data_IF_685886136902
#
_entry.id   IF_685886136902
#
_cell.length_a   1.000
_cell.length_b   1.000
_cell.length_c   1.000
_cell.angle_alpha   90.00
_cell.angle_beta   90.00
_cell.angle_gamma   90.00
#
_symmetry.space_group_name_H-M   'P 1'
#
loop_
_entity.id
_entity.type
_entity.pdbx_description
1 polymer ?
#
# COMPACT_ATOMS: atom_id res chain seq x y z
N UNK A 1 4.12 -14.27 19.35
CA UNK A 1 5.68 -15.01 19.09
C UNK A 1 6.42 -13.48 18.89
N UNK A 2 7.78 -13.11 19.38
CA UNK A 2 8.29 -12.37 19.09
C UNK A 2 8.86 -12.60 18.19
N UNK A 3 8.64 -11.25 17.10
CA UNK A 3 9.59 -10.81 15.52
C UNK A 3 10.50 -10.96 16.36
N UNK A 4 11.46 -11.95 15.92
CA UNK A 4 13.08 -12.13 16.00
C UNK A 4 13.32 -11.36 14.94
N UNK A 5 13.82 -9.89 14.67
CA UNK A 5 14.28 -9.74 13.12
C UNK A 5 15.84 -10.28 13.25
N UNK A 6 16.49 -10.75 11.88
CA UNK A 6 17.53 -10.52 11.85
C UNK A 6 18.70 -9.69 11.55
N UNK A 7 20.25 -9.77 11.67
CA UNK A 7 20.56 -8.14 12.13
C UNK A 7 20.99 -7.41 10.61
N UNK A 8 19.95 -8.08 9.27
CA UNK A 8 20.07 -7.09 7.89
C UNK A 8 18.89 -6.71 8.20
N UNK A 9 17.71 -6.96 8.99
CA UNK A 9 16.42 -6.46 9.29
C UNK A 9 16.12 -5.31 10.51
N UNK A 10 17.50 -5.22 11.13
CA UNK A 10 17.46 -3.99 12.37
C UNK A 10 18.39 -3.25 11.58
N UNK A 11 19.05 -3.19 10.48
CA UNK A 11 19.92 -2.09 9.89
C UNK A 11 18.80 -1.45 8.80
N UNK A 12 18.42 -2.25 8.31
CA UNK A 12 17.36 -1.61 7.15
C UNK A 12 16.02 -0.63 7.94
N UNK A 13 15.60 -1.34 9.45
CA UNK A 13 14.86 -0.86 9.97
C UNK A 13 15.23 0.35 10.82
N UNK A 14 16.40 0.53 11.48
CA UNK A 14 17.21 1.98 11.66
C UNK A 14 17.82 2.68 10.44
N UNK A 15 17.94 2.31 9.25
CA UNK A 15 18.40 3.09 7.97
C UNK A 15 17.03 3.94 7.65
N UNK A 16 15.69 3.12 7.66
CA UNK A 16 14.68 3.58 7.40
C UNK A 16 14.00 4.72 8.55
N UNK A 17 13.95 4.44 9.85
CA UNK A 17 13.94 5.78 10.79
C UNK A 17 14.72 6.56 10.58
N UNK A 18 16.07 6.86 10.21
CA UNK A 18 16.84 8.11 10.08
C UNK A 18 16.59 8.89 8.98
N UNK A 19 15.99 8.35 7.91
CA UNK A 19 15.18 8.69 6.89
C UNK A 19 13.95 9.28 7.20
N UNK A 20 13.15 8.54 7.88
CA UNK A 20 11.64 9.48 8.01
C UNK A 20 12.11 10.68 9.61
N UNK A 21 13.25 10.58 9.98
CA UNK A 21 13.74 11.44 10.97
C UNK A 21 13.72 12.93 10.44
N UNK A 22 14.60 12.63 9.13
CA UNK A 22 14.76 13.65 8.38
C UNK A 22 13.80 14.44 7.69
N UNK A 23 13.56 13.46 6.44
CA UNK A 23 12.74 13.87 5.40
C UNK A 23 10.88 13.62 5.94
N UNK A 24 10.69 13.21 6.74
CA UNK A 24 9.28 12.57 7.16
C UNK A 24 8.76 13.89 8.37
N UNK A 25 7.56 13.32 9.13
CA UNK A 25 7.30 14.26 10.01
C UNK A 25 5.94 14.98 10.06
N UNK A 26 5.17 15.81 10.82
CA UNK A 26 3.90 16.43 11.02
C UNK A 26 3.92 17.86 10.24
N UNK A 27 5.19 18.44 10.16
CA UNK A 27 5.97 19.79 10.05
C UNK A 27 6.07 19.23 8.17
N UNK A 28 6.54 18.50 7.90
CA UNK A 28 6.63 18.03 6.17
C UNK A 28 5.46 17.50 5.66
N UNK A 29 5.17 17.32 6.45
CA UNK A 29 2.96 16.37 5.92
C UNK A 29 1.96 17.81 5.82
N UNK A 30 2.68 18.78 7.31
CA UNK A 30 1.51 20.13 6.40
C UNK A 30 2.09 20.43 5.60
N UNK A 31 3.60 21.25 5.00
CA UNK A 31 3.66 21.52 3.95
C UNK A 31 3.56 21.55 2.52
N UNK A 32 3.45 19.51 2.78
CA UNK A 32 2.70 18.55 1.36
C UNK A 32 1.15 19.04 1.23
N UNK A 33 0.19 18.93 2.68
CA UNK A 33 -1.26 19.43 1.99
C UNK A 33 -1.20 20.38 1.69
N UNK A 34 -0.03 21.86 1.71
CA UNK A 34 -0.68 23.11 0.92
C UNK A 34 0.09 22.83 -0.92
N UNK A 35 0.31 21.78 -0.98
CA UNK A 35 0.79 21.39 -2.26
C UNK A 35 -0.25 20.67 -3.24
N UNK A 36 -0.93 21.26 -4.57
CA UNK A 36 -1.60 20.89 -5.42
C UNK A 36 -1.90 19.33 -5.13
N UNK A 37 -0.50 18.39 -5.55
CA UNK A 37 -0.59 17.18 -5.75
C UNK A 37 -0.71 16.35 -5.13
N UNK A 38 -0.53 16.89 -3.28
CA UNK A 38 0.27 16.02 -2.21
C UNK A 38 0.94 15.05 -2.41
N UNK A 39 1.95 15.52 -3.11
CA UNK A 39 2.90 14.74 -3.32
C UNK A 39 4.47 15.64 -3.43
N UNK A 40 5.57 14.75 -2.74
CA UNK A 40 6.69 15.21 -2.77
C UNK A 40 7.83 14.56 -3.75
N UNK A 41 8.38 14.90 -5.01
CA UNK A 41 8.84 13.98 -5.60
C UNK A 41 10.10 14.01 -5.19
N UNK A 42 10.99 14.55 -4.45
CA UNK A 42 12.27 14.80 -4.06
C UNK A 42 12.31 14.30 -2.98
N UNK A 43 11.52 13.91 -2.48
CA UNK A 43 11.10 12.65 -1.18
C UNK A 43 11.23 11.23 -1.89
N UNK A 44 10.41 10.93 -2.92
CA UNK A 44 10.36 9.92 -3.10
C UNK A 44 11.31 9.64 -4.13
N UNK A 45 12.50 10.48 -4.60
CA UNK A 45 14.15 10.23 -5.32
C UNK A 45 15.06 9.98 -3.66
N UNK A 46 14.26 10.32 -2.62
CA UNK A 46 15.46 9.98 -1.51
C UNK A 46 15.02 8.32 -1.42
N UNK A 47 13.89 8.71 -1.05
CA UNK A 47 13.03 6.72 -0.87
C UNK A 47 13.92 5.95 -2.07
N UNK A 48 13.77 6.26 -2.94
CA UNK A 48 14.52 5.45 -4.19
C UNK A 48 15.83 5.07 -4.09
N UNK A 49 16.54 6.20 -4.21
CA UNK A 49 17.78 6.16 -3.50
C UNK A 49 18.51 5.69 -2.49
N UNK A 50 17.40 5.15 -1.37
CA UNK A 50 17.74 4.11 -0.01
C UNK A 50 17.15 3.05 -0.32
N UNK A 51 16.95 2.69 -1.93
CA UNK A 51 16.75 1.06 -2.33
C UNK A 51 15.13 0.68 -2.17
N UNK A 52 14.36 1.20 -1.36
CA UNK A 52 12.75 0.76 -0.94
C UNK A 52 12.04 0.94 -1.94
N UNK A 53 12.32 0.80 -3.15
CA UNK A 53 11.22 0.54 -4.53
C UNK A 53 11.90 -0.69 -5.11
N UNK A 54 13.63 -1.21 -4.63
CA UNK A 54 14.25 -2.08 -5.16
C UNK A 54 14.29 -2.82 -4.25
N UNK A 55 13.65 -3.19 -3.12
CA UNK A 55 13.95 -4.01 -2.19
C UNK A 55 13.44 -6.20 -2.70
N UNK A 56 12.17 -5.33 -3.25
CA UNK A 56 11.25 -6.76 -3.67
C UNK A 56 11.39 -7.22 -5.05
N UNK A 57 12.41 -6.71 -6.29
CA UNK A 57 12.88 -7.08 -6.99
C UNK A 57 13.55 -7.63 -7.13
N UNK A 58 13.21 -9.06 -8.04
CA UNK A 58 14.40 -10.27 -8.49
C UNK A 58 15.75 -9.64 -8.44
N UNK A 59 16.65 -10.53 -7.86
CA UNK A 59 18.22 -10.43 -7.75
C UNK A 59 18.67 -10.11 -9.65
N UNK A 60 17.87 -11.44 -10.31
CA UNK A 60 18.36 -11.53 -11.60
C UNK A 60 17.70 -10.29 -12.48
N UNK A 61 17.23 -9.38 -12.08
CA UNK A 61 16.65 -7.91 -12.59
C UNK A 61 17.43 -6.77 -12.20
N UNK A 62 18.52 -6.90 -11.29
CA UNK A 62 19.03 -6.15 -10.56
C UNK A 62 18.84 -5.66 -9.31
N UNK A 63 17.93 -6.17 -8.78
CA UNK A 63 16.82 -6.07 -7.85
C UNK A 63 17.83 -6.63 -6.46
N UNK A 64 17.36 -6.29 -4.79
CA UNK A 64 17.81 -7.03 -3.86
C UNK A 64 17.20 -8.81 -3.15
N UNK A 65 15.97 -9.09 -4.00
CA UNK A 65 15.59 -9.91 -3.88
C UNK A 65 15.03 -10.09 -2.60
N UNK A 66 14.50 -9.17 -1.77
CA UNK A 66 13.99 -8.98 -0.25
C UNK A 66 12.51 -9.42 -0.41
N UNK A 67 11.95 -9.63 0.21
CA UNK A 67 10.46 -9.84 0.72
C UNK A 67 9.38 -8.82 1.37
N UNK A 68 8.27 -8.98 1.71
CA UNK A 68 7.27 -7.98 1.62
C UNK A 68 7.64 -7.73 3.34
N UNK A 69 8.12 -8.73 4.17
CA UNK A 69 8.46 -8.66 5.33
C UNK A 69 9.07 -7.23 5.39
N UNK A 70 10.59 -7.47 4.67
CA UNK A 70 11.42 -6.22 4.32
C UNK A 70 11.04 -5.01 4.12
N UNK A 71 10.25 -4.51 2.79
CA UNK A 71 9.87 -3.62 2.87
C UNK A 71 8.73 -3.42 3.97
N UNK A 72 7.98 -3.76 4.50
CA UNK A 72 6.76 -3.59 5.54
C UNK A 72 7.77 -3.03 6.70
N UNK A 73 9.17 -3.12 7.46
CA UNK A 73 9.76 -2.59 8.14
C UNK A 73 9.84 -1.16 7.86
N UNK A 74 10.38 -1.01 6.60
CA UNK A 74 10.51 0.83 6.24
C UNK A 74 9.43 1.28 6.02
N UNK A 75 8.06 0.66 5.86
CA UNK A 75 6.64 1.12 5.53
C UNK A 75 6.12 1.38 6.42
N UNK A 76 6.41 0.77 8.06
CA UNK A 76 6.01 1.30 9.34
C UNK A 76 6.72 2.11 9.47
N UNK A 77 8.12 2.93 9.49
CA UNK A 77 8.62 4.02 9.88
C UNK A 77 7.83 4.97 9.14
N UNK A 78 7.83 4.55 7.67
CA UNK A 78 7.09 5.76 7.47
C UNK A 78 5.76 6.37 7.35
N UNK A 79 4.84 5.16 7.92
CA UNK A 79 3.74 5.51 8.57
C UNK A 79 4.12 6.24 10.24
N UNK A 80 4.82 6.13 10.64
CA UNK A 80 5.30 6.81 11.90
C UNK A 80 5.74 8.43 11.70
N UNK A 81 6.38 8.21 10.56
CA UNK A 81 6.70 10.18 10.03
C UNK A 81 5.95 10.66 8.83
N UNK A 82 4.82 9.99 8.89
CA UNK A 82 3.60 10.58 8.06
C UNK A 82 3.89 10.62 5.94
N UNK A 83 5.05 9.59 6.20
CA UNK A 83 4.98 9.68 4.64
C UNK A 83 4.36 9.13 3.95
N UNK A 84 3.85 9.96 2.62
CA UNK A 84 2.45 10.09 2.04
C UNK A 84 2.80 9.49 0.81
N UNK A 85 3.79 9.21 -0.04
CA UNK A 85 4.41 8.48 -1.27
C UNK A 85 4.23 7.05 -1.55
N UNK A 86 3.30 6.41 -2.33
CA UNK A 86 2.73 5.49 -2.60
C UNK A 86 3.57 4.10 -2.40
N UNK A 87 4.62 4.57 -1.65
CA UNK A 87 6.02 3.47 -1.82
C UNK A 87 5.49 1.82 -1.89
N UNK A 88 4.63 1.51 -1.70
CA UNK A 88 4.58 0.21 -0.99
C UNK A 88 3.60 -0.14 -2.69
N UNK A 89 2.83 0.51 -3.32
CA UNK A 89 2.61 0.26 -4.90
C UNK A 89 3.64 0.63 -5.41
N UNK A 90 4.46 1.80 -5.88
CA UNK A 90 5.44 1.61 -6.46
C UNK A 90 6.65 0.35 -6.31
N UNK A 91 6.93 0.22 -5.23
CA UNK A 91 7.92 -1.03 -5.15
C UNK A 91 7.08 -2.62 -5.37
N UNK A 92 5.71 -2.61 -5.15
CA UNK A 92 5.17 -3.74 -5.99
C UNK A 92 5.01 -3.66 -7.41
N UNK A 93 4.83 -2.72 -8.08
CA UNK A 93 4.96 -2.61 -9.28
C UNK A 93 6.63 -2.70 -9.84
N UNK A 94 7.44 -2.23 -9.16
CA UNK A 94 8.53 -2.56 -9.68
C UNK A 94 9.13 -4.05 -9.38
N UNK A 95 8.60 -4.63 -8.24
CA UNK A 95 8.59 -5.99 -8.77
C UNK A 95 7.73 -6.67 -9.68
N UNK A 96 6.81 -6.07 -9.80
CA UNK A 96 6.13 -6.98 -11.34
C UNK A 96 7.01 -6.85 -12.56
N UNK A 97 7.30 -5.81 -12.88
CA UNK A 97 8.23 -5.86 -13.97
C UNK A 97 9.38 -5.95 -13.83
N UNK A 98 10.11 -6.55 -12.55
CA UNK A 98 11.10 -7.01 -13.06
C UNK A 98 10.92 -8.63 -13.23
N UNK A 99 10.16 -8.71 -12.73
CA UNK A 99 9.53 -10.79 -12.84
C UNK A 99 8.64 -10.31 -14.33
N UNK A 100 8.71 -9.52 -15.10
CA UNK A 100 8.35 -9.87 -16.31
C UNK A 100 9.49 -9.70 -17.28
N UNK A 101 10.36 -8.82 -17.01
CA UNK A 101 11.26 -8.37 -17.60
C UNK A 101 11.93 -10.13 -17.73
N UNK A 102 11.97 -11.02 -16.89
CA UNK A 102 12.78 -12.10 -16.42
C UNK A 102 12.30 -13.10 -18.23
N UNK A 103 11.30 -12.88 -18.16
CA UNK A 103 9.92 -13.50 -18.91
C UNK A 103 10.04 -12.85 -20.59
N UNK A 104 10.34 -11.75 -20.23
CA UNK A 104 9.77 -10.91 -22.16
C UNK A 104 10.77 -10.13 -22.63
N UNK A 105 11.96 -9.87 -22.30
CA UNK A 105 13.52 -9.10 -22.15
C UNK A 105 13.29 -7.47 -22.17
N UNK A 106 14.30 -6.52 -23.25
CA UNK A 106 15.00 -6.11 -23.08
C UNK A 106 14.11 -4.85 -23.03
N UNK A 107 13.27 -4.19 -23.66
CA UNK A 107 11.90 -3.46 -23.46
C UNK A 107 11.58 -3.00 -22.00
N UNK A 108 11.70 -3.74 -21.06
CA UNK A 108 10.73 -3.66 -19.50
C UNK A 108 12.15 -3.31 -18.58
N UNK A 109 13.81 -3.36 -19.07
CA UNK A 109 14.64 -2.56 -18.07
C UNK A 109 14.49 -1.58 -18.18
N UNK A 110 14.33 -0.20 -19.19
CA UNK A 110 14.45 0.96 -18.84
C UNK A 110 13.54 1.48 -18.34
N UNK A 111 12.20 0.72 -18.48
CA UNK A 111 11.04 0.63 -17.52
C UNK A 111 11.45 0.82 -15.60
N UNK A 112 11.96 -0.37 -15.89
CA UNK A 112 12.33 -0.84 -14.07
C UNK A 112 13.15 0.02 -13.28
N UNK A 113 14.35 0.45 -14.37
CA UNK A 113 15.46 1.50 -13.54
C UNK A 113 15.25 2.89 -13.69
N UNK A 114 13.65 3.34 -14.46
CA UNK A 114 13.32 4.55 -14.31
C UNK A 114 12.23 4.52 -13.14
N UNK A 115 11.74 3.52 -12.91
CA UNK A 115 10.83 2.90 -11.55
C UNK A 115 11.69 2.76 -9.96
N UNK A 116 12.75 2.15 -10.36
CA UNK A 116 13.48 1.67 -9.02
C UNK A 116 14.46 3.39 -8.89
N UNK A 117 14.60 4.18 -9.64
CA UNK A 117 15.26 5.40 -9.29
C UNK A 117 14.71 6.43 -9.16
N UNK A 118 12.90 5.79 -8.84
CA UNK A 118 12.09 7.37 -8.54
C UNK A 118 11.69 8.52 -9.66
N UNK A 119 12.42 7.98 -10.49
CA UNK A 119 12.51 9.39 -11.82
C UNK A 119 10.93 8.87 -12.14
N UNK A 120 10.24 7.83 -12.86
CA UNK A 120 9.20 7.75 -13.08
C UNK A 120 8.35 7.01 -12.07
N UNK A 121 6.79 7.59 -12.11
CA UNK A 121 5.68 7.05 -11.41
C UNK A 121 5.27 6.07 -11.74
N UNK A 122 4.94 4.51 -11.64
CA UNK A 122 4.19 3.89 -12.26
C UNK A 122 3.03 3.37 -11.31
N UNK A 123 1.50 3.86 -11.56
CA UNK A 123 0.62 3.50 -10.86
C UNK A 123 -0.03 2.70 -10.92
N UNK A 124 0.00 1.13 -10.12
CA UNK A 124 -1.06 0.11 -10.65
C UNK A 124 -2.73 0.58 -10.47
N UNK A 125 -3.07 -0.06 -11.44
CA UNK A 125 -4.52 -0.17 -11.76
C UNK A 125 -5.00 -1.30 -12.06
N UNK A 126 -5.71 -2.00 -10.88
CA UNK A 126 -5.56 -2.91 -10.66
C UNK A 126 -7.44 -3.36 -10.12
N UNK A 127 -7.75 -4.92 -11.24
CA UNK A 127 -9.24 -4.66 -10.58
C UNK A 127 -9.23 -5.20 -8.50
N UNK A 128 -10.03 -4.79 -7.66
CA UNK A 128 -10.32 -4.72 -6.46
C UNK A 128 -11.09 -6.37 -6.89
N UNK A 129 -10.03 -7.26 -5.74
CA UNK A 129 -11.03 -8.29 -5.98
C UNK A 129 -11.82 -8.68 -4.18
N UNK A 130 -12.03 -7.44 -3.72
CA UNK A 130 -12.86 -7.21 -2.62
C UNK A 130 -14.34 -7.30 -3.11
N UNK A 131 -14.50 -6.33 -4.17
CA UNK A 131 -15.65 -6.14 -5.38
C UNK A 131 -15.60 -7.56 -5.75
N UNK A 132 -17.45 -8.39 -5.63
CA UNK A 132 -17.73 -9.10 -6.16
C UNK A 132 -17.70 -9.53 -7.79
N UNK A 133 -17.20 -10.32 -8.18
CA UNK A 133 -17.08 -10.11 -10.37
C UNK A 133 -17.71 -9.59 -10.98
N UNK A 134 -19.17 -10.23 -10.66
CA UNK A 134 -20.09 -9.04 -11.41
C UNK A 134 -20.31 -7.75 -11.34
N UNK A 135 -19.40 -7.15 -10.28
CA UNK A 135 -19.87 -5.45 -9.70
C UNK A 135 -18.32 -5.00 -10.49
N UNK A 136 -17.19 -5.51 -10.36
CA UNK A 136 -16.10 -5.40 -10.45
C UNK A 136 -15.64 -4.19 -12.01
N UNK A 137 -15.37 -2.88 -11.44
CA UNK A 137 -15.17 -2.32 -12.89
C UNK A 137 -13.67 -3.18 -13.66
N UNK A 138 -14.00 -2.89 -15.04
CA UNK A 138 -12.87 -3.99 -15.55
C UNK A 138 -12.33 -2.77 -16.83
N UNK A 139 -10.81 -3.13 -17.17
CA UNK A 139 -10.25 -2.42 -18.37
C UNK A 139 -10.55 -3.22 -18.97
N UNK A 140 -10.98 -3.41 -20.43
CA UNK A 140 -10.94 -4.80 -21.56
C UNK A 140 -9.82 -4.18 -22.63
N UNK A 141 -9.18 -5.16 -22.82
CA UNK A 141 -8.32 -5.25 -23.74
C UNK A 141 -8.55 -6.10 -25.02
N UNK A 142 -8.73 -5.50 -26.31
CA UNK A 142 -9.05 -5.88 -27.48
C UNK A 142 -8.41 -6.28 -28.09
N UNK A 143 -7.72 -7.23 -28.90
CA UNK A 143 -6.56 -7.29 -30.11
C UNK A 143 -6.56 -6.00 -31.33
N UNK A 144 -5.39 -5.47 -31.35
CA UNK A 144 -5.59 -4.29 -32.20
C UNK A 144 -4.72 -4.14 -33.02
N UNK A 145 -4.50 -4.71 -34.59
CA UNK A 145 -3.58 -4.45 -34.98
C UNK A 145 -2.46 -5.52 -34.57
N UNK A 146 -1.36 -5.14 -34.30
CA UNK A 146 0.55 -5.80 -33.65
C UNK A 146 0.17 -5.75 -31.76
N UNK A 147 -1.08 -5.22 -31.76
CA UNK A 147 -1.29 -4.92 -30.25
C UNK A 147 -3.08 -4.74 -29.68
N UNK A 148 -2.78 -3.73 -28.37
CA UNK A 148 -4.24 -3.78 -27.75
C UNK A 148 -5.00 -2.46 -27.67
N UNK A 149 -5.94 -2.96 -28.11
CA UNK A 149 -7.38 -1.14 -28.02
C UNK A 149 -7.49 -1.51 -26.45
N UNK A 150 -7.33 -0.05 -25.42
CA UNK A 150 -7.65 -0.52 -24.34
C UNK A 150 -9.17 0.03 -23.75
N UNK A 151 -10.36 -0.40 -22.73
CA UNK A 151 -11.43 0.45 -22.98
C UNK A 151 -11.74 0.31 -21.23
N UNK A 152 -12.58 1.16 -20.57
CA UNK A 152 -12.72 1.07 -19.27
C UNK A 152 -12.64 2.21 -18.80
N UNK A 153 -12.96 2.06 -17.22
CA UNK A 153 -13.01 3.11 -16.23
C UNK A 153 -13.16 2.46 -14.77
N UNK A 154 -11.86 3.45 -14.17
CA UNK A 154 -11.29 2.52 -12.64
C UNK A 154 -11.51 3.73 -11.89
N UNK A 155 -11.96 3.99 -10.53
CA UNK A 155 -12.18 4.74 -9.87
C UNK A 155 -11.59 4.43 -8.64
N UNK A 156 -11.48 5.59 -7.49
CA UNK A 156 -10.36 5.54 -6.40
C UNK A 156 -9.16 5.33 -6.44
N UNK A 157 -8.43 5.30 -7.42
CA UNK A 157 -6.57 5.25 -7.91
C UNK A 157 -6.10 6.13 -6.81
N UNK A 158 -5.78 5.78 -6.04
CA UNK A 158 -4.20 6.49 -5.27
C UNK A 158 -3.59 7.07 -6.00
N UNK A 159 -2.74 8.59 -6.26
CA UNK A 159 -1.89 8.88 -6.57
C UNK A 159 -1.62 9.13 -8.68
N UNK A 160 -3.24 8.66 -8.86
CA UNK A 160 -3.12 9.10 -10.35
C UNK A 160 -3.06 10.04 -10.71
N UNK A 161 -3.09 11.11 -10.33
CA UNK A 161 -2.74 12.48 -10.96
C UNK A 161 -1.31 12.57 -11.08
N UNK A 162 -0.06 11.72 -10.02
CA UNK A 162 1.00 12.30 -10.53
C UNK A 162 1.88 10.98 -11.09
N UNK A 163 1.26 10.34 -11.49
CA UNK A 163 1.54 9.05 -12.22
C UNK A 163 1.84 9.47 -13.64
N UNK A 164 3.30 9.12 -13.90
CA UNK A 164 3.85 8.86 -15.34
C UNK A 164 3.44 7.80 -16.58
N UNK A 165 3.15 6.84 -15.54
CA UNK A 165 2.54 5.88 -16.51
C UNK A 165 1.67 4.81 -15.54
N UNK A 166 0.54 3.95 -15.98
CA UNK A 166 -0.03 3.13 -15.16
C UNK A 166 0.07 1.62 -15.69
N UNK A 167 0.25 0.83 -14.34
CA UNK A 167 0.47 -0.81 -14.83
C UNK A 167 -1.07 -1.63 -14.63
N UNK A 168 -1.53 -1.64 -15.32
CA UNK A 168 -2.92 -1.97 -15.94
C UNK A 168 -2.95 -3.47 -16.07
N UNK A 169 -3.99 -4.25 -15.01
CA UNK A 169 -4.30 -5.42 -15.49
C UNK A 169 -5.79 -5.44 -16.43
N UNK A 170 -5.52 -5.90 -17.56
CA UNK A 170 -6.89 -5.55 -18.43
C UNK A 170 -7.21 -6.90 -19.40
N UNK A 171 -8.53 -7.04 -18.60
CA UNK A 171 -9.19 -8.66 -19.48
C UNK A 171 -8.96 -8.71 -20.77
N UNK A 172 -8.42 -9.54 -21.29
CA UNK A 172 -8.79 -10.46 -22.80
C UNK A 172 -10.13 -11.16 -22.78
N UNK A 173 -10.49 -11.63 -24.16
CA UNK A 173 -11.00 -12.67 -24.37
C UNK A 173 -10.65 -14.01 -23.78
N UNK A 174 -9.52 -14.00 -23.74
CA UNK A 174 -8.74 -15.53 -23.43
C UNK A 174 -7.79 -15.13 -21.89
N UNK A 175 -8.07 -14.46 -21.26
CA UNK A 175 -7.52 -13.62 -19.83
C UNK A 175 -7.14 -12.39 -19.34
N UNK A 176 -6.63 -12.34 -18.40
CA UNK A 176 -5.71 -11.00 -18.01
C UNK A 176 -4.55 -10.65 -18.01
N UNK A 177 -3.98 -9.81 -19.14
CA UNK A 177 -2.72 -9.05 -19.00
C UNK A 177 -2.42 -8.17 -18.66
N UNK A 178 -1.20 -7.81 -17.88
CA UNK A 178 -0.53 -6.93 -17.41
C UNK A 178 0.09 -6.20 -18.21
N UNK A 179 -0.29 -5.14 -18.28
CA UNK A 179 0.37 -3.69 -19.72
C UNK A 179 0.58 -2.24 -18.81
N UNK A 180 2.01 -2.07 -19.02
CA UNK A 180 2.12 -0.40 -18.93
C UNK A 180 1.47 0.19 -19.97
N UNK A 181 0.48 1.20 -19.28
CA UNK A 181 0.34 2.39 -20.16
C UNK A 181 0.62 3.97 -20.40
N UNK A 182 1.47 4.44 -20.55
CA UNK A 182 1.96 5.62 -20.47
C UNK A 182 1.00 6.79 -20.19
N UNK A 183 1.05 7.62 -19.54
CA UNK A 183 0.24 8.85 -18.89
C UNK A 183 -0.53 9.75 -20.48
N UNK A 184 0.51 9.59 -20.91
CA UNK A 184 0.41 10.93 -22.49
C UNK A 184 -0.44 9.97 -23.80
N UNK A 185 -0.72 9.18 -23.52
CA UNK A 185 -1.55 7.97 -24.47
C UNK A 185 -2.55 8.82 -25.03
N UNK A 186 -2.82 9.05 -25.83
CA UNK A 186 -4.08 9.16 -26.51
C UNK A 186 -5.17 8.37 -25.91
N UNK A 187 -6.71 8.65 -25.47
CA UNK A 187 -7.35 8.30 -24.49
C UNK A 187 -7.59 8.00 -23.74
N UNK A 188 -6.59 8.75 -22.66
CA UNK A 188 -6.76 8.81 -21.30
C UNK A 188 -7.04 10.21 -20.90
N UNK A 189 -7.89 9.84 -19.50
CA UNK A 189 -8.18 11.15 -18.83
C UNK A 189 -8.23 10.98 -17.43
N UNK A 190 -7.78 11.63 -16.58
CA UNK A 190 -7.50 11.11 -15.15
C UNK A 190 -8.01 12.73 -14.39
N UNK A 191 -9.32 11.96 -13.83
CA UNK A 191 -10.18 13.19 -12.77
C UNK A 191 -9.55 13.15 -11.10
N UNK A 192 -9.16 14.01 -10.39
CA UNK A 192 -8.46 13.45 -9.36
C UNK A 192 -9.28 14.30 -7.98
N UNK A 193 -9.12 13.81 -7.16
CA UNK A 193 -9.81 14.63 -5.66
C UNK A 193 -9.48 14.69 -4.95
N UNK A 194 -8.83 15.36 -3.85
CA UNK A 194 -7.98 15.45 -2.61
C UNK A 194 -8.68 14.33 -1.58
N UNK A 195 -8.27 13.76 -0.63
CA UNK A 195 -8.41 13.10 0.43
C UNK A 195 -8.65 14.09 1.75
N UNK A 196 -9.05 13.38 2.85
CA UNK A 196 -8.36 14.38 4.12
C UNK A 196 -7.34 14.45 4.64
N UNK A 197 -6.40 13.95 4.84
CA UNK A 197 -4.99 13.68 4.34
C UNK A 197 -4.40 14.80 3.47
N UNK A 198 -4.67 15.04 2.47
CA UNK A 198 -4.19 16.09 1.95
C UNK A 198 -3.75 15.10 0.37
N UNK A 199 -3.94 13.96 0.56
CA UNK A 199 -3.06 13.16 -0.76
C UNK A 199 -4.41 13.17 -1.42
N UNK A 200 -4.03 12.30 -3.04
CA UNK A 200 -4.90 12.82 -4.15
C UNK A 200 -5.64 11.27 -4.59
N UNK A 201 -7.00 10.95 -4.75
CA UNK A 201 -7.26 9.48 -5.36
C UNK A 201 -7.98 10.05 -7.11
N UNK A 202 -7.89 9.58 -7.66
CA UNK A 202 -8.48 9.59 -9.42
C UNK A 202 -9.31 8.36 -10.09
N UNK A 203 -9.69 9.08 -10.35
CA UNK A 203 -10.90 8.50 -11.75
C UNK A 203 -9.82 8.39 -12.99
N UNK A 204 -9.53 6.95 -13.86
CA UNK A 204 -9.01 6.77 -14.53
C UNK A 204 -9.62 6.32 -16.06
N UNK A 205 -10.38 7.22 -16.71
CA UNK A 205 -10.67 6.59 -18.16
C UNK A 205 -9.99 6.45 -19.10
N UNK A 206 -10.11 5.15 -19.87
CA UNK A 206 -9.20 4.85 -20.85
C UNK A 206 -10.43 4.55 -22.21
N UNK A 207 -10.48 5.64 -22.96
CA UNK A 207 -11.45 5.58 -24.07
C UNK A 207 -10.64 5.00 -25.48
N UNK A 208 -10.71 4.13 -25.75
CA UNK A 208 -10.12 3.46 -27.55
C UNK A 208 -8.46 3.67 -27.18
N UNK A 209 -8.17 3.20 -26.14
CA UNK A 209 -6.49 3.70 -25.86
C UNK A 209 -5.59 2.92 -26.50
N UNK A 210 -4.87 2.80 -27.60
CA UNK A 210 -4.36 2.05 -28.13
C UNK A 210 -2.74 1.88 -28.00
N UNK A 211 -2.31 0.80 -27.70
CA UNK A 211 -1.09 0.36 -27.48
C UNK A 211 -0.34 -0.36 -28.18
N UNK A 212 1.24 -0.54 -28.59
CA UNK A 212 1.69 -1.43 -29.54
C UNK A 212 2.02 -2.79 -27.94
N UNK A 213 1.58 -3.70 -28.29
CA UNK A 213 2.59 -4.90 -27.37
C UNK A 213 4.06 -5.28 -26.86
N UNK A 214 4.58 -5.05 -27.89
CA UNK A 214 5.93 -5.74 -27.61
C UNK A 214 6.63 -5.04 -26.80
N UNK A 215 6.61 -3.72 -26.29
CA UNK A 215 7.54 -2.89 -25.62
C UNK A 215 6.46 -2.98 -24.25
N UNK A 216 5.37 -2.63 -23.94
CA UNK A 216 4.38 -2.04 -22.86
C UNK A 216 3.80 -3.82 -22.41
N UNK A 217 3.83 -4.77 -22.83
CA UNK A 217 3.28 -5.65 -22.15
C UNK A 217 4.58 -6.41 -21.03
N UNK A 218 3.67 -6.73 -20.03
CA UNK A 218 4.66 -6.82 -18.78
C UNK A 218 4.23 -8.99 -18.50
N UNK A 219 3.12 -9.09 -19.06
CA UNK A 219 2.89 -10.44 -18.78
C UNK A 219 1.50 -10.60 -19.45
N UNK A 220 1.87 -11.92 -20.84
CA UNK A 220 0.07 -12.20 -21.16
C UNK A 220 -0.55 -12.72 -20.33
N UNK A 221 -1.57 -13.58 -20.82
CA UNK A 221 -2.58 -14.55 -19.94
C UNK A 221 -2.54 -15.06 -18.80
N UNK A 222 -1.68 -16.34 -19.18
CA UNK A 222 -1.22 -17.20 -17.91
C UNK A 222 -0.41 -16.42 -16.67
N UNK A 223 0.62 -15.90 -17.03
CA UNK A 223 0.89 -15.08 -16.15
C UNK A 223 0.30 -13.59 -15.54
N UNK A 224 -0.54 -12.95 -16.30
CA UNK A 224 -0.77 -11.73 -16.16
C UNK A 224 -2.04 -11.33 -14.55
N UNK A 225 -2.87 -12.35 -14.46
CA UNK A 225 -3.66 -12.87 -12.99
C UNK A 225 -2.30 -12.96 -12.29
N UNK A 226 -1.91 -13.44 -12.30
CA UNK A 226 -0.96 -14.11 -10.80
C UNK A 226 0.02 -12.69 -10.85
N UNK A 227 0.65 -11.88 -11.40
CA UNK A 227 1.56 -10.96 -11.23
C UNK A 227 0.52 -9.65 -10.85
N UNK A 228 -1.11 -9.78 -11.39
CA UNK A 228 -1.65 -8.50 -10.50
C UNK A 228 -2.22 -8.85 -9.10
N UNK A 229 -2.70 -10.18 -9.00
CA UNK A 229 -2.95 -10.87 -7.30
C UNK A 229 -1.58 -10.55 -6.53
N UNK A 230 -0.31 -11.07 -7.27
CA UNK A 230 0.94 -10.85 -6.27
C UNK A 230 1.72 -9.02 -5.58
N UNK A 231 0.77 -8.30 -6.85
CA UNK A 231 1.29 -6.83 -6.44
C UNK A 231 -0.32 -6.12 -5.78
N UNK A 232 -1.03 -6.80 -6.16
CA UNK A 232 -2.36 -6.35 -4.95
C UNK A 232 -2.36 -7.15 -3.72
N UNK A 233 -1.79 -7.90 -3.20
CA UNK A 233 -1.04 -8.45 -1.92
C UNK A 233 0.07 -7.75 -1.27
N UNK A 234 0.71 -7.83 -1.79
CA UNK A 234 2.30 -6.59 -1.46
C UNK A 234 1.46 -5.30 -1.20
N UNK A 235 0.94 -4.31 -1.77
CA UNK A 235 -0.05 -3.18 -1.70
C UNK A 235 -0.88 -3.31 -0.50
N UNK A 236 -1.56 -4.45 -0.23
CA UNK A 236 -2.55 -4.65 0.92
C UNK A 236 -1.64 -5.01 2.16
N UNK A 237 -0.94 -5.64 2.14
CA UNK A 237 0.34 -5.82 3.91
C UNK A 237 0.96 -5.03 3.68
N UNK A 238 1.82 -3.78 2.84
CA UNK A 238 2.64 -2.45 2.85
C UNK A 238 1.47 -1.54 3.20
N UNK A 239 0.21 -1.72 3.08
CA UNK A 239 -0.53 -0.04 3.22
C UNK A 239 -1.05 -0.82 4.91
N UNK A 240 -0.77 -1.97 5.14
CA UNK A 240 -1.31 -2.41 6.49
C UNK A 240 0.01 -2.08 7.68
N UNK A 241 1.23 -2.00 6.87
CA UNK A 241 2.39 -2.06 7.67
C UNK A 241 2.44 -0.05 8.16
N UNK A 242 2.16 0.90 7.47
CA UNK A 242 1.93 1.91 7.13
C UNK A 242 1.00 2.42 8.36
N UNK A 243 -0.26 1.56 8.30
CA UNK A 243 -1.29 1.99 9.30
C UNK A 243 -0.88 1.71 10.90
N UNK A 244 0.00 0.71 10.60
CA UNK A 244 0.43 0.23 12.21
C UNK A 244 1.74 1.06 12.90
N UNK A 245 2.26 1.90 11.78
CA UNK A 245 3.20 2.93 11.65
C UNK A 245 2.58 4.35 12.74
N UNK A 246 1.57 4.26 11.99
CA UNK A 246 0.13 5.52 12.49
C UNK A 246 0.03 5.60 13.35
N UNK A 247 -0.68 3.84 13.40
CA UNK A 247 -0.84 3.66 15.12
C UNK A 247 0.21 4.13 16.24
N UNK A 248 1.37 3.92 15.93
CA UNK A 248 2.29 3.52 17.22
C UNK A 248 2.65 4.94 17.56
N UNK A 249 2.80 6.26 16.57
CA UNK A 249 3.40 7.45 16.45
C UNK A 249 2.24 8.20 17.13
N UNK A 250 0.79 8.06 16.74
CA UNK A 250 -0.14 8.26 17.28
C UNK A 250 -0.40 8.02 18.61
N UNK A 251 -0.14 6.68 19.37
CA UNK A 251 -0.30 6.35 20.70
C UNK A 251 1.04 7.22 21.51
N UNK A 252 2.40 7.16 20.97
CA UNK A 252 3.51 7.86 21.37
C UNK A 252 3.45 9.21 21.96
N UNK A 253 2.65 9.86 20.57
CA UNK A 253 2.11 11.69 21.35
C UNK A 253 1.22 11.71 22.35
N UNK A 254 0.06 10.43 22.50
CA UNK A 254 -0.78 10.67 23.44
C UNK A 254 -0.35 10.00 24.66
N UNK A 255 1.24 8.90 24.80
CA UNK A 255 0.96 8.68 26.26
C UNK A 255 2.49 10.25 27.04
N UNK A 256 2.55 10.57 25.67
CA UNK A 256 3.89 11.91 26.39
C UNK A 256 3.17 13.21 26.68
N UNK A 257 2.04 13.28 25.88
CA UNK A 257 1.25 14.62 26.56
C UNK A 257 0.42 14.01 27.71
N UNK A 258 0.06 12.95 28.16
CA UNK A 258 -0.55 12.52 29.43
C UNK A 258 0.71 12.49 30.71
N UNK A 259 1.83 12.47 30.10
CA UNK A 259 2.70 12.49 31.20
C UNK A 259 3.17 14.04 31.99
N UNK A 260 2.42 14.99 30.61
CA UNK A 260 3.02 16.38 30.82
C UNK A 260 1.82 17.15 30.93
N UNK A 261 0.87 16.75 30.41
CA UNK A 261 -0.09 17.53 30.86
C UNK A 261 -1.23 17.77 32.23
N UNK A 262 -0.85 19.06 33.18
CA UNK A 262 -1.40 18.45 34.19
C UNK A 262 -3.09 19.17 33.98
N UNK A 263 -3.97 18.18 34.54
CA UNK A 263 -5.85 18.69 35.31
C UNK A 263 -5.68 18.09 36.79
N UNK A 264 -6.42 18.88 37.17
CA UNK A 264 -7.11 18.25 38.55
C UNK A 264 -5.63 18.19 39.65
N UNK A 265 -4.74 18.95 39.76
CA UNK A 265 -3.33 19.01 40.27
C UNK A 265 -2.52 17.53 40.32
N UNK A 266 -2.34 17.20 39.26
CA UNK A 266 -1.78 16.30 38.73
C UNK A 266 -1.61 15.75 36.94
N UNK A 267 -0.36 15.56 36.57
CA UNK A 267 -0.49 14.84 35.34
C UNK A 267 -1.50 13.86 34.59
N UNK A 268 -2.15 13.82 33.82
CA UNK A 268 -3.99 13.20 33.74
C UNK A 268 -3.50 11.70 33.44
N UNK A 269 -2.39 11.42 32.82
CA UNK A 269 -1.64 9.90 32.93
C UNK A 269 -1.55 9.23 34.14
N UNK A 270 -1.93 10.08 34.85
CA UNK A 270 -2.20 9.61 36.34
C UNK A 270 -3.71 8.62 36.53
N UNK A 271 -4.64 9.18 35.84
CA UNK A 271 -5.82 8.72 35.88
C UNK A 271 -6.31 7.65 35.23
N UNK A 272 -6.77 6.25 35.70
CA UNK A 272 -6.73 5.04 35.33
C UNK A 272 -7.42 4.96 34.08
N UNK A 273 -8.17 5.77 33.99
CA UNK A 273 -9.18 5.70 32.58
C UNK A 273 -8.51 5.95 31.56
N UNK A 274 -7.59 7.21 31.64
CA UNK A 274 -6.84 7.03 30.27
C UNK A 274 -5.46 6.05 30.34
N UNK A 275 -5.46 5.56 31.55
CA UNK A 275 -4.24 4.81 31.51
C UNK A 275 -4.77 2.92 30.56
N UNK A 276 -5.92 2.59 30.89
CA UNK A 276 -6.32 1.36 30.39
C UNK A 276 -6.79 1.72 29.45
N UNK A 277 -7.00 3.17 28.63
CA UNK A 277 -7.40 3.32 27.25
C UNK A 277 -5.84 3.12 26.21
N UNK A 278 -5.12 4.13 26.67
CA UNK A 278 -3.99 3.61 26.10
C UNK A 278 -3.36 2.64 25.89
N UNK A 279 -3.61 1.56 27.60
CA UNK A 279 -3.08 -0.02 27.20
C UNK A 279 -4.03 -0.93 26.36
N UNK A 280 -5.51 -0.07 26.02
CA UNK A 280 -6.14 -1.22 25.14
C UNK A 280 -5.83 -0.63 23.35
N UNK A 281 -5.61 0.53 23.33
CA UNK A 281 -4.76 1.09 21.72
C UNK A 281 -3.36 0.11 21.50
N UNK A 282 -2.49 -0.24 22.69
CA UNK A 282 -1.82 -0.48 22.48
C UNK A 282 -1.56 -2.50 21.97
N UNK A 283 -2.69 -2.62 22.93
CA UNK A 283 -3.39 -4.51 22.62
C UNK A 283 -3.48 -4.17 20.98
N UNK A 284 -4.43 -3.54 20.62
CA UNK A 284 -4.81 -3.51 18.95
C UNK A 284 -3.52 -3.24 18.45
N UNK A 285 -2.38 -2.11 18.74
CA UNK A 285 -1.33 -2.15 17.68
C UNK A 285 -0.40 -3.39 18.10
N UNK A 286 -0.35 -4.70 18.75
CA UNK A 286 0.20 -5.31 19.14
C UNK A 286 -0.18 -6.55 18.11
N UNK A 287 -1.95 -6.93 18.64
CA UNK A 287 -2.56 -7.54 17.71
C UNK A 287 -2.42 -7.22 16.15
N UNK A 288 -2.18 -6.01 15.47
CA UNK A 288 -2.44 -5.83 14.08
C UNK A 288 -0.75 -6.11 13.83
N UNK A 289 -0.09 -5.84 14.78
CA UNK A 289 1.64 -6.40 14.31
C UNK A 289 1.99 -7.57 14.06
N UNK A 290 1.48 -8.28 15.34
CA UNK A 290 1.60 -10.06 14.91
C UNK A 290 1.24 -10.92 13.78
N UNK A 291 -0.18 -10.41 13.50
CA UNK A 291 -0.90 -10.54 12.53
C UNK A 291 -0.33 -10.20 10.76
N UNK A 292 -0.04 -8.96 10.90
CA UNK A 292 0.56 -8.45 10.15
C UNK A 292 2.18 -9.40 9.44
N UNK A 293 2.76 -9.50 10.55
CA UNK A 293 4.44 -10.18 10.03
C UNK A 293 4.11 -11.25 9.78
N UNK A 294 3.32 -12.43 10.35
CA UNK A 294 3.22 -13.85 10.09
C UNK A 294 2.68 -13.87 9.23
N UNK A 295 1.76 -12.92 8.33
CA UNK A 295 1.09 -12.81 7.33
C UNK A 295 2.29 -12.53 6.31
N UNK A 296 3.22 -11.60 6.18
CA UNK A 296 4.25 -11.39 5.51
C UNK A 296 5.03 -12.57 5.17
N UNK A 297 5.57 -12.98 6.15
CA UNK A 297 6.25 -14.04 6.28
C UNK A 297 5.79 -15.64 5.60
N UNK A 298 4.25 -15.55 5.88
CA UNK A 298 3.91 -16.40 4.86
C UNK A 298 3.45 -16.41 3.39
N UNK A 299 3.24 -14.92 3.23
CA UNK A 299 3.81 -14.76 1.34
C UNK A 299 4.86 -15.04 0.94
N UNK A 300 5.99 -14.33 1.73
CA UNK A 300 7.23 -14.08 1.27
C UNK A 300 7.57 -16.15 1.34
N UNK A 301 7.15 -16.74 1.99
CA UNK A 301 7.50 -18.28 2.06
C UNK A 301 6.62 -19.12 0.98
N UNK A 302 5.63 -18.37 0.53
CA UNK A 302 4.67 -18.64 -0.51
C UNK A 302 3.87 -19.62 -0.47
N UNK A 303 3.41 -19.45 1.23
CA UNK A 303 2.20 -19.89 1.66
C UNK A 303 0.94 -18.94 2.12
N UNK A 304 1.35 -17.39 1.27
CA UNK A 304 -0.02 -16.67 1.78
C UNK A 304 -1.08 -16.79 1.01
N UNK A 305 -2.47 -16.54 1.73
CA UNK A 305 -3.48 -16.28 0.65
C UNK A 305 -4.00 -15.15 0.73
N UNK A 306 -5.17 -14.66 0.08
CA UNK A 306 -6.13 -13.88 -0.26
C UNK A 306 -6.67 -13.48 1.27
N UNK A 307 -7.30 -15.08 1.71
CA UNK A 307 -7.95 -14.46 2.84
C UNK A 307 -7.48 -14.24 4.11
N UNK A 308 -6.17 -14.83 3.92
CA UNK A 308 -5.04 -13.76 5.22
C UNK A 308 -4.69 -12.62 5.16
N UNK A 309 -4.54 -12.01 4.37
CA UNK A 309 -4.04 -10.76 3.17
C UNK A 309 -5.62 -9.82 3.62
N UNK A 310 -6.45 -9.95 3.35
CA UNK A 310 -8.03 -9.35 3.58
C UNK A 310 -8.04 -9.33 5.27
N UNK A 311 -7.57 -10.24 6.24
CA UNK A 311 -7.95 -10.31 7.78
C UNK A 311 -6.68 -9.41 8.42
N UNK A 312 -5.49 -9.36 7.20
CA UNK A 312 -4.78 -7.99 7.80
C UNK A 312 -5.28 -6.83 7.89
N UNK A 313 -5.50 -6.71 6.45
CA UNK A 313 -6.07 -5.23 5.92
C UNK A 313 -7.43 -5.16 6.64
N UNK A 314 -8.41 -5.90 6.82
CA UNK A 314 -9.36 -5.56 7.60
C UNK A 314 -9.74 -5.54 9.13
N UNK A 315 -8.26 -5.83 10.06
CA UNK A 315 -7.46 -5.97 11.25
C UNK A 315 -7.39 -4.38 11.83
N UNK A 316 -6.47 -4.50 10.51
CA UNK A 316 -5.61 -2.94 10.37
C UNK A 316 -6.62 -1.86 10.03
N UNK A 317 -7.23 -1.94 9.74
CA UNK A 317 -8.43 -0.68 9.08
C UNK A 317 -8.89 -0.57 10.11
N UNK A 318 -9.51 -1.36 11.11
CA UNK A 318 -10.63 -1.07 12.32
C UNK A 318 -9.48 -0.51 13.31
N UNK A 319 -8.47 -1.32 14.04
CA UNK A 319 -7.33 -0.63 14.46
C UNK A 319 -7.25 0.75 13.94
N UNK A 320 -6.61 1.02 13.03
CA UNK A 320 -6.01 2.65 13.26
C UNK A 320 -7.53 3.57 13.31
N UNK A 321 -8.27 3.29 12.46
CA UNK A 321 -9.56 4.34 12.73
C UNK A 321 -9.76 4.52 14.67
N UNK A 322 -9.94 3.04 15.27
CA UNK A 322 -9.80 2.87 16.47
C UNK A 322 -9.24 3.94 17.78
N UNK A 323 -7.83 3.20 17.04
CA UNK A 323 -6.35 3.84 18.15
C UNK A 323 -6.53 5.88 17.82
N UNK A 324 -6.51 5.91 16.53
CA UNK A 324 -6.11 7.33 16.30
C UNK A 324 -7.32 8.14 16.71
N UNK A 325 -8.72 7.75 17.01
CA UNK A 325 -9.77 8.21 17.47
C UNK A 325 -9.91 8.55 19.10
N UNK A 326 -9.27 7.49 19.42
CA UNK A 326 -8.71 7.02 20.79
C UNK A 326 -8.00 8.67 21.78
N UNK A 327 -6.54 8.56 20.92
CA UNK A 327 -5.52 9.40 20.80
C UNK A 327 -6.32 10.84 21.08
N UNK A 328 -7.17 11.14 19.75
CA UNK A 328 -8.02 12.69 20.13
C UNK A 328 -8.68 12.83 21.53
N UNK A 329 -8.89 11.76 21.79
CA UNK A 329 -9.54 11.61 22.89
C UNK A 329 -9.04 11.55 24.17
N UNK A 330 -7.73 11.40 24.01
CA UNK A 330 -7.08 11.30 24.81
C UNK A 330 -6.35 12.99 25.24
N UNK A 331 -6.30 13.62 24.07
CA UNK A 331 -5.72 15.02 24.05
C UNK A 331 -6.82 15.85 24.45
N UNK A 332 -8.38 15.66 24.36
CA UNK A 332 -9.47 16.41 24.35
C UNK A 332 -9.55 17.89 23.16
N UNK A 333 -9.96 18.74 23.86
CA UNK A 333 -9.81 19.78 22.78
C UNK A 333 -8.57 20.24 21.58
N UNK A 334 -7.49 19.84 22.62
CA UNK A 334 -6.46 20.27 21.69
C UNK A 334 -6.18 19.44 20.16
N UNK A 335 -6.70 18.44 20.61
CA UNK A 335 -6.16 16.88 19.78
C UNK A 335 -6.93 17.10 18.20
N UNK A 336 -8.25 18.23 18.54
CA UNK A 336 -9.27 18.56 17.21
C UNK A 336 -8.78 19.86 16.73
N UNK A 337 -7.35 20.25 17.28
CA UNK A 337 -6.78 21.93 16.34
C UNK A 337 -5.97 21.48 15.28
N UNK A 338 -5.80 22.33 14.37
CA UNK A 338 -4.61 21.88 13.54
C UNK A 338 -2.98 22.30 13.91
N UNK A 339 -3.16 23.03 14.99
CA UNK A 339 -1.51 23.10 15.30
C UNK A 339 -1.05 22.10 15.89
N UNK A 340 -2.01 20.58 16.36
CA UNK A 340 -1.62 19.20 16.78
C UNK A 340 -1.89 18.25 16.40
N UNK A 341 -0.66 17.67 16.55
CA UNK A 341 -0.01 16.77 15.43
C UNK A 341 -0.95 15.57 15.31
N UNK A 342 -2.04 15.55 16.50
CA UNK A 342 -2.68 13.74 16.50
C UNK A 342 -3.54 13.97 15.48
N UNK A 343 -3.97 15.09 15.06
CA UNK A 343 -5.14 15.62 13.87
C UNK A 343 -4.80 14.59 12.70
N UNK A 344 -3.55 15.07 12.09
CA UNK A 344 -2.51 14.58 11.26
C UNK A 344 -2.78 12.96 11.06
N UNK A 345 -2.49 12.17 11.93
CA UNK A 345 -2.45 11.07 11.87
C UNK A 345 -3.84 10.16 11.89
N UNK A 346 -4.90 11.23 12.60
CA UNK A 346 -6.40 10.94 12.23
C UNK A 346 -6.44 10.58 11.06
N UNK A 347 -6.62 12.08 10.02
CA UNK A 347 -7.06 12.42 8.56
C UNK A 347 -5.88 11.15 7.70
N UNK A 348 -4.70 10.81 8.06
CA UNK A 348 -3.81 9.64 7.04
C UNK A 348 -4.23 8.19 7.76
N UNK A 349 -5.25 8.26 9.10
CA UNK A 349 -5.45 6.57 9.00
C UNK A 349 -7.31 6.72 8.25
N UNK A 350 -7.62 7.35 8.33
CA UNK A 350 -9.26 7.90 7.50
C UNK A 350 -8.88 7.40 6.31
N UNK A 351 -7.20 8.00 5.43
CA UNK A 351 -7.65 7.35 4.43
C UNK A 351 -7.25 6.38 3.91
N UNK A 352 -6.05 5.77 4.59
CA UNK A 352 -5.42 4.79 4.44
C UNK A 352 -6.28 3.55 4.90
N UNK A 353 -7.16 3.99 5.85
CA UNK A 353 -8.64 2.78 6.16
C UNK A 353 -9.22 2.30 5.17
N UNK A 354 -9.82 3.06 4.56
CA UNK A 354 -10.47 3.58 2.74
C UNK A 354 -9.61 3.04 1.26
N UNK A 355 -8.49 3.36 1.65
CA UNK A 355 -7.78 2.53 0.32
C UNK A 355 -8.21 1.55 -0.11
N UNK A 356 -7.99 0.79 -1.26
CA UNK A 356 -8.41 -0.78 -1.88
C UNK A 356 -9.10 -1.55 -0.70
N UNK A 357 -10.49 -0.66 -0.19
CA UNK A 357 -11.54 -1.59 0.63
C UNK A 357 -11.53 -1.59 1.86
N UNK A 358 -12.19 -0.87 2.42
CA UNK A 358 -12.24 -0.57 3.72
C UNK A 358 -12.77 -2.06 4.37
N UNK A 359 -12.75 -1.96 6.19
CA UNK A 359 -12.60 -2.92 7.14
C UNK A 359 -13.64 -4.32 6.44
N UNK A 360 -15.04 -3.51 6.13
CA UNK A 360 -16.18 -4.47 6.28
C UNK A 360 -16.06 -5.47 5.04
N UNK A 361 -15.52 -4.55 3.48
CA UNK A 361 -15.10 -5.24 2.61
C UNK A 361 -14.01 -6.65 2.52
N UNK A 362 -13.14 -6.13 3.23
CA UNK A 362 -11.97 -6.99 3.60
C UNK A 362 -12.57 -8.11 4.54
N UNK A 363 -13.59 -7.93 5.48
CA UNK A 363 -14.22 -9.27 5.78
C UNK A 363 -14.86 -9.62 5.41
N UNK A 364 -16.00 -9.39 4.09
CA UNK A 364 -16.75 -10.25 3.26
C UNK A 364 -15.95 -10.87 2.55
N UNK A 365 -14.80 -10.28 1.88
CA UNK A 365 -13.11 -11.05 0.93
C UNK A 365 -12.84 -12.37 1.82
N UNK A 366 -12.61 -12.08 3.18
CA UNK A 366 -11.81 -13.13 3.87
C UNK A 366 -12.69 -14.26 4.34
N UNK A 367 -14.57 -14.06 3.95
CA UNK A 367 -15.36 -15.25 4.20
C UNK A 367 -15.23 -15.79 3.02
N UNK A 368 -15.35 -14.93 1.66
CA UNK A 368 -15.38 -15.91 0.60
C UNK A 368 -14.05 -16.48 0.29
N UNK A 369 -13.10 -15.59 0.74
CA UNK A 369 -11.81 -16.71 -0.43
C UNK A 369 -11.29 -18.07 0.27
N UNK A 370 -11.81 -18.05 1.88
CA UNK A 370 -11.77 -18.93 3.08
C UNK A 370 -12.58 -19.75 3.08
N UNK A 371 -13.65 -19.87 1.93
CA UNK A 371 -14.73 -21.06 1.45
C UNK A 371 -13.88 -21.57 0.19
N UNK A 372 -13.49 -20.52 -0.86
CA UNK A 372 -12.37 -21.47 -1.63
C UNK A 372 -11.59 -22.26 -1.49
N UNK A 373 -10.96 -21.52 -0.52
CA UNK A 373 -9.32 -22.77 -0.05
C UNK A 373 -9.63 -23.82 0.41
N UNK A 374 -11.12 -23.77 1.12
CA UNK A 374 -11.53 -25.11 1.72
C UNK A 374 -11.86 -26.17 1.09
N UNK A 375 -12.77 -25.31 -0.33
CA UNK A 375 -13.26 -26.13 -1.37
C UNK A 375 -12.44 -27.12 -2.14
N UNK A 376 -11.09 -26.15 -2.18
CA UNK A 376 -9.41 -26.45 -3.23
C UNK A 376 -9.06 -27.82 -2.71
N UNK A 377 -9.58 -27.62 -0.78
CA UNK A 377 -8.60 -28.48 -0.36
C UNK A 377 -9.57 -29.67 0.29
N UNK A 378 -11.02 -29.40 -0.13
CA UNK A 378 -11.90 -30.99 0.11
C UNK A 378 -11.15 -31.80 -1.20
N UNK A 379 -11.54 -30.77 -2.56
CA UNK A 379 -11.16 -31.63 -3.79
C UNK A 379 -10.22 -33.19 -3.97
N UNK A 380 -10.51 -34.19 -3.69
CA UNK A 380 -9.68 -35.37 -3.58
C UNK A 380 -8.83 -35.89 -4.99
N UNK A 381 -7.89 -35.49 -5.31
CA UNK A 381 -6.96 -35.33 -6.63
C UNK A 381 -6.19 -35.00 -7.33
N UNK A 382 -5.96 -33.30 -6.64
CA UNK A 382 -4.79 -32.85 -6.98
C UNK A 382 -3.31 -32.89 -5.99
N UNK A 383 -2.91 -33.54 -5.67
CA UNK A 383 -1.58 -33.85 -4.52
C UNK A 383 -0.31 -33.74 -6.05
N UNK A 384 0.01 -32.69 -5.44
CA UNK A 384 1.04 -32.13 -5.95
C UNK A 384 2.15 -33.15 -7.28
N UNK A 385 2.25 -33.18 -8.56
CA UNK A 385 3.00 -34.18 -9.11
C UNK A 385 4.00 -33.13 -9.02
#
# INVERSE_FOLDING_TARGET
MELVLNDDQKLLKESAEKLVERYGGPDAHRKLRDVESGFDKGRLKTIAEAGWLSLMVPEKADGLGLGITDLALALEQAGRGLVTEPVAALAASARAVGTGRAATGAGTEQALNSLVSGKNILIPVLQDPTVPAAKRERIFAEHYHYGYQLTGTRTGIPFAEVADGFLVDANTSDGTILIIVPRDTFGITVDASRTVDGTAHGTIDFAEVTLMADELLIAGVKQGEKLAADIYIRIMLGVSAEMLGVMEQALDLAVGYMQTREQFGRPIGSFQALQHRAVNDHIQIELVRSLLYQVCNAVDGGHGSRAMVAAVKARASEAVLSVTKSVIQMHGAIGFTDEYDAGLYLRRAMTLASQYGNASEHRESFVRHSRLDAEKAAEPGKRRK
#
